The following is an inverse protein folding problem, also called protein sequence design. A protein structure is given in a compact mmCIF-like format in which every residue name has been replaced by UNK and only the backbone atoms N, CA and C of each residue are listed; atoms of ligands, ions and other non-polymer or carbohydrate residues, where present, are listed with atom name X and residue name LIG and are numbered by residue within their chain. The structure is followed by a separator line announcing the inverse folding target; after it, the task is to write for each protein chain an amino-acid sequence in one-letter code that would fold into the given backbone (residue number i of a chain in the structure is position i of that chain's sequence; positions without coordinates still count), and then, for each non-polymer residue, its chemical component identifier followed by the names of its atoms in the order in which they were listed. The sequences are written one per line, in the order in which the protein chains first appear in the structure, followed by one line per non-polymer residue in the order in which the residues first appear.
data_IF_312926977972
#
_entry.id   IF_312926977972
#
_cell.length_a   1.000
_cell.length_b   1.000
_cell.length_c   1.000
_cell.angle_alpha   90.00
_cell.angle_beta   90.00
_cell.angle_gamma   90.00
#
_symmetry.space_group_name_H-M   'P 1'
#
loop_
_entity.id
_entity.type
_entity.pdbx_description
1 polymer ?
#
# COMPACT_ATOMS: atom_id res chain seq x y z
N UNK A 1 7.51 19.91 12.09
CA UNK A 1 7.75 20.60 13.19
C UNK A 1 9.15 20.60 13.51
N UNK A 2 9.80 19.38 13.85
CA UNK A 2 11.01 19.44 14.66
C UNK A 2 11.97 20.60 13.52
N UNK A 3 11.71 20.42 12.21
CA UNK A 3 12.59 20.83 11.56
C UNK A 3 11.92 22.52 11.02
N UNK A 4 10.67 22.78 11.74
CA UNK A 4 10.17 24.22 11.24
C UNK A 4 10.12 25.01 12.99
N UNK A 5 11.17 24.28 13.79
CA UNK A 5 11.18 25.00 14.90
C UNK A 5 9.43 24.92 16.05
N UNK A 6 8.69 24.87 15.47
CA UNK A 6 6.97 25.17 15.95
C UNK A 6 6.89 23.83 17.04
N UNK A 7 7.75 22.94 17.50
CA UNK A 7 7.64 22.55 19.01
C UNK A 7 6.78 23.34 19.76
N UNK A 8 7.59 23.75 20.21
CA UNK A 8 7.65 24.91 21.70
C UNK A 8 6.20 25.44 21.72
N UNK A 9 5.63 25.71 20.75
CA UNK A 9 4.70 26.74 20.67
C UNK A 9 3.33 25.59 20.29
N UNK A 10 3.28 24.37 20.38
CA UNK A 10 2.40 23.07 20.32
C UNK A 10 2.68 22.41 21.62
N UNK A 11 3.81 22.49 22.28
CA UNK A 11 3.68 21.88 23.94
C UNK A 11 3.62 22.42 24.17
N UNK A 12 3.37 23.87 24.63
CA UNK A 12 3.06 24.94 25.46
C UNK A 12 1.53 24.59 26.28
N UNK A 13 0.85 23.64 25.81
CA UNK A 13 -0.54 23.14 26.44
C UNK A 13 -0.31 21.38 26.37
N UNK A 14 -0.86 21.47 27.61
CA UNK A 14 -0.81 19.60 27.38
C UNK A 14 -1.46 18.73 26.31
N UNK A 15 -2.69 19.59 26.07
CA UNK A 15 -3.71 19.13 25.49
C UNK A 15 -3.19 19.24 24.12
N UNK A 16 -2.45 20.51 23.60
CA UNK A 16 -2.01 19.99 22.11
C UNK A 16 -1.20 18.84 21.49
N UNK A 17 -0.23 18.57 22.52
CA UNK A 17 0.27 17.37 22.30
C UNK A 17 -0.90 15.86 21.97
N UNK A 18 -1.15 15.80 22.69
CA UNK A 18 -2.33 14.49 22.76
C UNK A 18 -3.52 14.74 21.51
N UNK A 19 -3.64 16.05 21.12
CA UNK A 19 -4.54 16.11 20.05
C UNK A 19 -3.90 16.15 18.43
N UNK A 20 -3.01 16.50 18.48
CA UNK A 20 -1.80 16.92 17.39
C UNK A 20 -1.36 15.68 17.12
N UNK A 21 -1.08 14.49 17.67
CA UNK A 21 -0.97 13.25 17.07
C UNK A 21 -1.68 12.55 16.04
N UNK A 22 -2.92 12.19 16.80
CA UNK A 22 -4.19 11.93 15.78
C UNK A 22 -4.59 12.74 14.58
N UNK A 23 -3.95 13.76 14.53
CA UNK A 23 -4.61 15.10 13.87
C UNK A 23 -3.57 14.77 12.76
N UNK A 24 -2.23 14.32 12.80
CA UNK A 24 -1.17 14.58 11.91
C UNK A 24 -1.09 13.13 11.30
N UNK A 25 -1.37 11.94 12.07
CA UNK A 25 -2.03 10.58 11.09
C UNK A 25 -2.87 10.51 10.40
N UNK A 26 -4.07 11.28 11.10
CA UNK A 26 -5.57 11.66 9.82
C UNK A 26 -5.28 12.45 8.89
N UNK A 27 -4.42 13.77 8.85
CA UNK A 27 -4.06 14.18 7.65
C UNK A 27 -2.90 13.56 6.70
N UNK A 28 -2.29 13.06 7.16
CA UNK A 28 -1.18 12.24 6.16
C UNK A 28 -1.75 10.71 5.74
N UNK A 29 -2.70 10.65 6.04
CA UNK A 29 -3.65 9.09 5.61
C UNK A 29 -4.66 10.19 4.85
N UNK A 30 -5.41 11.02 4.64
CA UNK A 30 -6.20 11.69 4.00
C UNK A 30 -5.46 12.37 3.04
N UNK A 31 -4.62 12.94 3.00
CA UNK A 31 -3.91 13.28 2.01
C UNK A 31 -3.30 11.66 0.95
N UNK A 32 -2.40 10.49 1.63
CA UNK A 32 -2.72 9.65 0.67
C UNK A 32 -3.52 9.26 -0.25
N UNK A 33 -4.57 8.73 0.45
CA UNK A 33 -5.71 8.51 -0.08
C UNK A 33 -6.20 9.64 -1.84
N UNK A 34 -5.84 10.86 -1.28
CA UNK A 34 -5.91 11.83 -2.46
C UNK A 34 -4.82 11.43 -3.24
N UNK A 35 -4.30 11.35 -3.23
CA UNK A 35 -3.07 10.95 -4.28
C UNK A 35 -3.51 9.89 -4.95
N UNK A 36 -3.89 8.79 -4.21
CA UNK A 36 -3.91 7.72 -4.74
C UNK A 36 -5.67 7.74 -5.73
N UNK A 37 -6.61 8.63 -5.20
CA UNK A 37 -7.46 8.72 -5.94
C UNK A 37 -7.17 9.50 -7.51
N UNK A 38 -6.63 10.57 -7.18
CA UNK A 38 -6.28 11.41 -8.25
C UNK A 38 -4.98 10.32 -9.13
N UNK A 39 -4.34 9.61 -9.05
CA UNK A 39 -3.58 8.71 -9.46
C UNK A 39 -4.27 7.42 -10.72
N UNK A 40 -5.29 7.28 -10.13
CA UNK A 40 -6.48 6.22 -10.92
C UNK A 40 -7.73 6.90 -11.26
N UNK A 41 -7.95 7.92 -11.12
CA UNK A 41 -8.48 8.59 -11.72
C UNK A 41 -7.69 9.39 -13.49
N UNK A 42 -6.68 9.79 -13.17
CA UNK A 42 -5.91 10.10 -14.48
C UNK A 42 -5.47 8.55 -15.07
N UNK A 43 -5.27 7.51 -14.85
CA UNK A 43 -5.22 6.77 -15.69
C UNK A 43 -6.28 5.78 -16.40
N UNK A 44 -7.36 5.98 -15.32
CA UNK A 44 -8.90 5.78 -16.01
C UNK A 44 -9.22 6.29 -17.31
N UNK A 45 -8.89 7.60 -17.24
CA UNK A 45 -9.35 8.87 -18.51
C UNK A 45 -8.42 8.13 -19.30
N UNK A 46 -6.98 8.58 -19.11
CA UNK A 46 -5.93 7.68 -20.48
C UNK A 46 -6.56 6.59 -20.81
N UNK A 47 -6.89 6.02 -19.97
CA UNK A 47 -7.03 4.46 -20.44
C UNK A 47 -8.85 4.65 -21.71
N UNK A 48 -9.41 5.68 -20.82
CA UNK A 48 -10.60 5.51 -21.71
C UNK A 48 -10.28 6.03 -22.72
N UNK A 49 -9.63 7.47 -23.11
CA UNK A 49 -9.05 8.07 -24.24
C UNK A 49 -8.59 7.69 -25.81
N UNK A 50 -7.67 6.39 -25.09
CA UNK A 50 -7.08 5.52 -25.88
C UNK A 50 -7.32 4.27 -26.13
N UNK A 51 -8.56 3.68 -25.54
CA UNK A 51 -8.85 2.26 -25.48
C UNK A 51 -10.35 2.39 -25.65
N UNK A 52 -10.98 3.09 -24.81
CA UNK A 52 -12.60 2.94 -24.76
C UNK A 52 -12.57 2.36 -23.67
N UNK A 53 -14.17 2.66 -22.81
CA UNK A 53 -15.03 1.89 -21.86
C UNK A 53 -15.18 0.29 -22.33
N UNK A 54 -14.99 -0.08 -23.76
CA UNK A 54 -15.93 -0.88 -24.19
C UNK A 54 -15.17 -2.50 -23.67
N UNK A 55 -14.12 -2.77 -22.74
CA UNK A 55 -12.95 -3.90 -21.93
C UNK A 55 -13.59 -3.71 -20.89
N UNK A 56 -14.88 -3.35 -20.20
CA UNK A 56 -15.05 -3.44 -18.98
C UNK A 56 -15.89 -5.03 -18.44
N UNK A 57 -16.81 -5.77 -19.56
CA UNK A 57 -17.38 -6.66 -19.83
C UNK A 57 -16.58 -7.87 -20.59
N UNK A 58 -15.26 -7.35 -21.02
CA UNK A 58 -14.14 -8.59 -21.36
C UNK A 58 -14.18 -9.44 -20.51
N UNK A 59 -13.81 -11.11 -20.75
CA UNK A 59 -13.51 -11.94 -19.52
C UNK A 59 -12.15 -11.37 -20.17
N UNK A 60 -10.99 -10.66 -18.87
CA UNK A 60 -9.13 -11.45 -18.69
C UNK A 60 -9.35 -12.59 -18.45
N UNK A 61 -9.01 -13.44 -19.64
CA UNK A 61 -7.94 -14.29 -18.76
C UNK A 61 -6.69 -14.56 -18.23
N UNK A 62 -6.74 -14.92 -17.06
CA UNK A 62 -6.13 -14.63 -15.93
C UNK A 62 -5.36 -15.90 -15.84
N UNK A 63 -4.00 -16.07 -16.10
CA UNK A 63 -3.23 -17.04 -15.85
C UNK A 63 -2.70 -17.17 -14.10
N UNK A 64 -3.81 -18.11 -13.63
CA UNK A 64 -3.82 -18.13 -12.17
C UNK A 64 -2.60 -18.41 -11.57
N UNK A 65 -2.17 -19.79 -12.51
CA UNK A 65 -0.96 -20.93 -11.55
C UNK A 65 -0.64 -21.38 -12.91
N UNK A 66 0.37 -22.19 -13.29
CA UNK A 66 0.89 -23.15 -14.33
C UNK A 66 -0.44 -23.78 -14.32
N UNK A 67 -1.54 -24.26 -14.10
CA UNK A 67 -2.25 -25.64 -14.20
C UNK A 67 -3.57 -24.97 -14.12
N UNK A 68 -3.90 -24.18 -14.10
CA UNK A 68 -5.86 -23.36 -14.12
C UNK A 68 -5.76 -21.89 -14.52
N UNK A 69 -6.49 -21.40 -15.79
CA UNK A 69 -7.10 -20.36 -16.49
C UNK A 69 -8.60 -20.46 -15.70
N UNK A 70 -8.45 -19.34 -14.55
CA UNK A 70 -10.20 -19.17 -14.50
C UNK A 70 -10.47 -17.56 -14.90
N UNK A 71 -11.78 -17.81 -15.86
CA UNK A 71 -11.94 -16.75 -16.31
C UNK A 71 -12.90 -15.48 -15.71
N UNK A 72 -12.03 -14.43 -15.27
CA UNK A 72 -12.82 -13.38 -14.26
C UNK A 72 -12.93 -12.30 -14.90
N UNK A 73 -13.77 -11.66 -14.70
CA UNK A 73 -14.93 -10.70 -15.25
C UNK A 73 -13.03 -9.32 -14.90
N UNK A 74 -13.17 -8.85 -16.15
CA UNK A 74 -11.68 -7.65 -16.11
C UNK A 74 -12.06 -6.84 -14.88
N UNK A 75 -13.21 -6.18 -14.64
CA UNK A 75 -13.90 -5.28 -13.65
C UNK A 75 -13.65 -5.83 -12.14
N UNK A 76 -13.66 -7.12 -12.28
CA UNK A 76 -13.67 -7.57 -10.65
C UNK A 76 -11.79 -8.01 -10.33
N UNK A 77 -11.23 -8.04 -11.73
CA UNK A 77 -9.77 -8.00 -11.83
C UNK A 77 -9.46 -6.64 -11.15
N UNK A 78 -9.32 -5.75 -11.72
CA UNK A 78 -9.24 -4.29 -11.55
C UNK A 78 -9.72 -3.71 -10.17
N UNK A 79 -10.46 -3.87 -9.76
CA UNK A 79 -10.97 -3.75 -7.91
C UNK A 79 -10.22 -4.33 -7.00
N UNK A 80 -9.99 -5.81 -7.62
CA UNK A 80 -8.56 -6.37 -6.65
C UNK A 80 -7.60 -6.04 -6.88
N UNK A 81 -7.09 -5.26 -8.07
CA UNK A 81 -5.64 -4.77 -7.91
C UNK A 81 -6.10 -3.46 -7.70
N UNK A 82 -6.69 -2.84 -7.82
CA UNK A 82 -6.73 -1.26 -6.86
C UNK A 82 -6.65 -1.51 -5.43
N UNK A 83 -7.74 -2.25 -5.44
CA UNK A 83 -7.70 -2.06 -3.67
C UNK A 83 -6.57 -3.02 -2.82
N UNK A 84 -5.54 -3.73 -3.62
CA UNK A 84 -4.13 -4.29 -3.19
C UNK A 84 -3.41 -3.46 -3.12
N UNK A 85 -3.62 -2.23 -4.55
CA UNK A 85 -2.65 -1.51 -4.00
C UNK A 85 -2.30 -0.10 -3.00
N UNK A 86 -3.77 0.29 -2.99
CA UNK A 86 -4.56 1.19 -2.08
C UNK A 86 -3.90 0.71 -0.63
N UNK A 87 -4.42 -0.43 -0.25
CA UNK A 87 -3.72 -1.13 1.26
C UNK A 87 -2.08 -1.16 0.94
N UNK A 88 -1.47 -1.27 0.27
CA UNK A 88 -0.05 -0.95 0.08
C UNK A 88 0.50 0.23 0.23
N UNK A 89 -0.35 1.52 -0.13
CA UNK A 89 0.08 2.53 -0.31
C UNK A 89 -0.09 3.28 1.39
N UNK A 90 -1.05 2.30 2.21
CA UNK A 90 -1.55 2.90 3.58
C UNK A 90 -0.74 2.69 4.22
N UNK A 91 0.00 0.97 4.10
CA UNK A 91 0.94 0.81 4.50
C UNK A 91 2.20 1.02 4.53
N UNK A 92 2.34 2.10 3.78
CA UNK A 92 3.67 2.58 3.21
C UNK A 92 3.52 3.73 4.48
N UNK A 93 2.37 4.66 4.29
CA UNK A 93 2.32 6.21 4.92
C UNK A 93 2.69 5.47 6.25
N UNK A 94 1.71 4.25 7.27
CA UNK A 94 2.00 3.91 8.58
C UNK A 94 3.25 3.47 8.84
N UNK A 95 3.98 2.87 8.04
CA UNK A 95 5.98 2.21 8.19
C UNK A 95 6.77 3.84 8.32
N UNK A 96 6.63 4.69 7.35
CA UNK A 96 7.00 5.73 7.28
C UNK A 96 6.24 6.64 8.38
N UNK A 97 5.13 7.15 8.83
CA UNK A 97 5.23 7.38 9.95
C UNK A 97 5.55 7.03 11.18
N UNK A 98 5.66 5.71 11.35
CA UNK A 98 6.31 5.00 12.62
C UNK A 98 7.55 5.31 13.03
N UNK A 99 8.56 5.51 11.58
CA UNK A 99 10.13 5.32 11.39
C UNK A 99 10.22 7.11 11.79
N UNK A 100 9.50 8.08 11.29
CA UNK A 100 9.81 9.44 11.29
C UNK A 100 9.21 9.89 13.01
N UNK A 101 8.44 9.84 13.44
CA UNK A 101 8.43 9.34 14.66
C UNK A 101 9.70 8.51 15.70
N UNK A 102 10.58 7.97 15.21
CA UNK A 102 12.12 7.66 15.59
C UNK A 102 12.78 7.86 15.23
N UNK A 103 12.97 8.59 14.37
CA UNK A 103 14.39 9.50 13.58
C UNK A 103 13.74 11.11 13.46
N UNK A 104 15.06 11.89 13.93
CA UNK A 104 14.90 13.49 14.39
C UNK A 104 15.34 14.20 12.63
N UNK A 105 15.28 13.14 11.92
CA UNK A 105 15.78 13.41 10.79
C UNK A 105 14.90 12.77 9.29
N UNK A 106 14.19 13.75 8.68
CA UNK A 106 13.48 13.17 7.57
C UNK A 106 13.87 12.55 6.23
N UNK A 107 15.16 12.75 6.13
CA UNK A 107 15.77 12.13 4.74
C UNK A 107 16.30 10.77 5.71
N UNK A 108 16.87 10.20 6.89
CA UNK A 108 17.01 9.19 7.59
C UNK A 108 15.79 8.20 7.89
N UNK A 109 14.37 9.03 7.75
CA UNK A 109 13.32 8.24 8.13
C UNK A 109 12.63 7.67 6.33
N UNK A 110 12.68 8.09 5.41
CA UNK A 110 12.55 7.83 4.26
C UNK A 110 13.63 6.51 3.82
N UNK A 111 14.78 6.81 3.67
CA UNK A 111 15.32 5.52 3.69
C UNK A 111 15.18 4.41 4.21
N UNK A 112 15.06 4.59 5.72
CA UNK A 112 14.80 3.83 6.77
C UNK A 112 13.47 2.70 6.17
N UNK A 113 12.48 3.42 5.79
CA UNK A 113 10.78 3.27 4.90
C UNK A 113 11.46 2.55 4.18
N UNK A 114 12.14 2.91 2.75
CA UNK A 114 12.09 2.53 1.69
C UNK A 114 13.10 1.26 1.59
N UNK A 115 14.07 0.80 2.65
CA UNK A 115 14.93 -0.27 3.47
C UNK A 115 13.63 -1.21 3.55
N UNK A 116 12.54 -0.84 4.67
CA UNK A 116 11.69 -1.65 5.57
C UNK A 116 11.29 -2.30 4.14
N UNK A 117 11.09 -1.60 2.79
CA UNK A 117 9.79 -1.99 2.14
C UNK A 117 10.36 -3.06 1.40
N UNK A 118 11.80 -2.56 0.85
CA UNK A 118 12.83 -3.39 -0.15
C UNK A 118 13.24 -4.89 0.27
N UNK A 119 13.49 -4.75 1.84
CA UNK A 119 13.88 -5.83 2.15
C UNK A 119 12.98 -7.10 2.15
N UNK A 120 11.86 -7.32 1.98
CA UNK A 120 10.81 -8.23 1.61
C UNK A 120 10.86 -8.92 0.01
N UNK A 121 11.77 -8.51 -0.69
CA UNK A 121 12.31 -8.69 -1.47
C UNK A 121 13.05 -9.63 -1.90
N UNK A 122 14.32 -9.35 -0.88
CA UNK A 122 15.66 -9.91 -0.91
C UNK A 122 15.25 -11.40 -0.08
N UNK A 123 14.61 -11.12 1.10
CA UNK A 123 13.96 -12.47 1.95
C UNK A 123 13.17 -13.37 1.00
N UNK A 124 12.20 -13.06 -0.12
CA UNK A 124 11.56 -13.74 -1.05
C UNK A 124 12.87 -14.60 -1.64
N UNK A 125 13.98 -14.02 -2.23
CA UNK A 125 14.89 -15.04 -3.09
C UNK A 125 15.93 -15.71 -2.18
N UNK A 126 15.84 -15.71 -0.58
CA UNK A 126 16.18 -16.56 0.10
C UNK A 126 15.57 -17.59 0.75
N UNK A 127 14.55 -17.08 0.63
CA UNK A 127 13.88 -18.13 2.12
C UNK A 127 12.94 -18.69 1.41
N UNK A 128 12.43 -20.10 1.86
CA UNK A 128 11.22 -20.65 1.04
C UNK A 128 10.14 -21.15 2.33
N UNK A 129 8.79 -21.61 1.79
CA UNK A 129 8.35 -21.95 3.26
C UNK A 129 6.95 -21.20 3.82
N UNK A 130 6.67 -21.41 4.46
CA UNK A 130 5.97 -20.19 5.68
C UNK A 130 5.74 -18.77 5.52
N UNK A 131 7.38 -18.50 5.43
CA UNK A 131 8.05 -17.17 5.32
C UNK A 131 7.13 -16.77 4.18
N UNK A 132 7.04 -17.23 2.71
CA UNK A 132 6.57 -16.80 1.86
C UNK A 132 5.19 -16.15 2.07
N UNK A 133 4.29 -16.62 2.56
CA UNK A 133 3.08 -16.44 2.72
C UNK A 133 2.86 -15.06 3.83
N UNK A 134 4.17 -14.49 4.67
CA UNK A 134 4.13 -13.35 5.39
C UNK A 134 4.90 -12.22 4.36
N UNK A 135 5.85 -12.92 3.35
CA UNK A 135 6.80 -12.33 2.98
C UNK A 135 5.49 -11.44 2.01
N UNK A 136 4.43 -12.06 1.22
CA UNK A 136 3.85 -12.16 0.36
C UNK A 136 2.18 -10.94 0.39
N UNK A 137 2.44 -11.22 1.96
CA UNK A 137 1.65 -9.94 2.57
C UNK A 137 1.94 -8.40 2.67
N UNK A 138 3.65 -8.20 2.66
CA UNK A 138 4.00 -7.00 2.65
C UNK A 138 3.67 -6.36 1.21
N UNK A 139 3.60 -5.56 1.52
CA UNK A 139 3.49 -3.85 0.65
C UNK A 139 4.04 -3.72 -0.66
N UNK A 140 5.03 -4.01 -1.41
CA UNK A 140 5.76 -4.45 -2.14
C UNK A 140 5.46 -5.59 -3.27
N UNK A 141 4.56 -6.36 -2.47
CA UNK A 141 4.03 -7.68 -3.14
C UNK A 141 2.69 -7.39 -3.65
N UNK A 142 2.11 -7.04 -2.95
CA UNK A 142 0.49 -6.29 -3.54
C UNK A 142 0.37 -5.39 -4.70
N UNK A 143 1.44 -4.74 -5.07
CA UNK A 143 1.68 -3.93 -6.15
C UNK A 143 2.19 -4.48 -7.51
N UNK A 144 2.87 -5.62 -7.20
CA UNK A 144 3.14 -6.34 -8.31
C UNK A 144 2.64 -7.45 -8.77
N UNK A 145 1.99 -6.70 -10.13
CA UNK A 145 1.06 -7.83 -11.08
C UNK A 145 0.93 -9.18 -11.21
N UNK A 146 2.31 -9.76 -11.36
CA UNK A 146 2.10 -10.96 -11.69
C UNK A 146 2.31 -11.90 -10.17
N UNK A 147 2.63 -11.56 -9.29
CA UNK A 147 1.75 -12.09 -7.59
C UNK A 147 0.41 -11.78 -7.33
N UNK A 148 -0.06 -10.81 -7.69
CA UNK A 148 -1.97 -10.78 -7.79
C UNK A 148 -2.58 -12.22 -8.14
N UNK A 149 -2.16 -12.74 -9.41
CA UNK A 149 -2.42 -13.75 -9.31
C UNK A 149 -2.52 -15.17 -8.80
N UNK A 150 -1.16 -15.30 -7.76
CA UNK A 150 -1.03 -15.90 -6.86
C UNK A 150 -2.18 -15.56 -5.40
N UNK A 151 -1.98 -14.07 -5.50
CA UNK A 151 -3.01 -13.22 -3.99
C UNK A 151 -4.06 -13.76 -4.13
N UNK A 152 -4.86 -13.90 -5.46
CA UNK A 152 -6.10 -14.13 -5.95
C UNK A 152 -6.95 -14.56 -4.40
N UNK A 153 -6.30 -16.42 -4.61
CA UNK A 153 -7.23 -17.47 -3.77
C UNK A 153 -7.05 -16.99 -2.49
N UNK A 154 -5.45 -16.12 -2.36
CA UNK A 154 -5.04 -16.03 -0.77
C UNK A 154 -5.85 -14.64 -0.12
N UNK A 155 -6.57 -13.63 -0.66
CA UNK A 155 -6.84 -12.52 -0.48
C UNK A 155 -7.29 -12.62 0.71
N UNK A 156 -8.01 -12.77 1.24
CA UNK A 156 -8.92 -12.73 2.21
C UNK A 156 -7.86 -13.13 3.41
N UNK A 157 -6.44 -13.65 3.67
CA UNK A 157 -5.54 -14.12 4.46
C UNK A 157 -4.69 -12.92 4.14
N UNK A 158 -4.28 -12.61 2.80
CA UNK A 158 -3.37 -10.92 3.23
C UNK A 158 -4.23 -10.20 3.73
N UNK A 159 -5.12 -9.88 3.51
CA UNK A 159 -6.40 -8.60 4.18
C UNK A 159 -6.04 -8.62 5.43
N UNK A 160 -5.85 -9.97 6.16
CA UNK A 160 -6.26 -10.31 7.74
C UNK A 160 -4.44 -10.04 8.31
N UNK A 161 -4.01 -10.20 7.33
CA UNK A 161 -2.40 -10.12 8.21
C UNK A 161 -2.04 -8.47 8.35
N UNK A 162 -2.44 -7.63 7.15
CA UNK A 162 -1.92 -6.39 6.95
C UNK A 162 -3.08 -5.75 7.89
N UNK A 163 -4.43 -6.41 7.70
CA UNK A 163 -5.11 -5.31 9.02
C UNK A 163 -4.47 -5.58 10.38
N UNK A 164 -3.90 -6.61 10.58
CA UNK A 164 -2.87 -7.19 12.04
C UNK A 164 -1.98 -5.96 12.29
N UNK A 165 -1.38 -6.44 11.33
CA UNK A 165 -0.19 -4.87 10.86
C UNK A 165 -0.28 -3.16 10.71
N UNK A 166 -1.94 -3.38 11.00
CA UNK A 166 -2.22 -1.50 10.66
C UNK A 166 -2.89 -1.41 12.24
N UNK A 167 -3.41 -2.28 12.43
CA UNK A 167 -3.58 -1.89 14.12
C UNK A 167 -2.58 -1.81 15.30
#
# INVERSE_FOLDING_TARGET
ESQTKMLPLIFSTEEGRRKDVPAKILASFTFTIFIFMWFVLVNLVLCWMIYGLKGFENISWMVLSQHMLQPVLFLKYLGILLGLAFQALLSLCAITLCVSAYQDSSFGAVIIAAVCWGLPVLIRMFFGGIIWLIVDSMPIFLVMTGIVNDIYEMWYIVLGINICFAI
#
